data_IF_058962321435
#
_entry.id   IF_058962321435
#
_cell.length_a   1.000
_cell.length_b   1.000
_cell.length_c   1.000
_cell.angle_alpha   90.00
_cell.angle_beta   90.00
_cell.angle_gamma   90.00
#
_symmetry.space_group_name_H-M   'P 1'
#
loop_
_entity.id
_entity.type
_entity.pdbx_description
1 polymer ?
#
# COMPACT_ATOMS: atom_id res chain seq x y z
N UNK A 1 -9.07 -18.60 -6.92
CA UNK A 1 -9.22 -19.59 -8.11
C UNK A 1 -9.92 -19.40 -8.90
N UNK A 2 -11.88 -19.73 -8.66
CA UNK A 2 -12.60 -20.24 -9.68
C UNK A 2 -12.42 -18.50 -9.78
N UNK A 3 -12.75 -17.35 -9.69
CA UNK A 3 -12.88 -15.74 -10.34
C UNK A 3 -12.07 -16.20 -11.65
N UNK A 4 -12.74 -14.88 -12.66
CA UNK A 4 -12.69 -15.18 -14.38
C UNK A 4 -13.03 -13.92 -14.63
N UNK A 5 -12.54 -12.85 -15.59
CA UNK A 5 -10.81 -14.07 -16.66
C UNK A 5 -9.99 -14.19 -15.75
N UNK A 6 -9.29 -13.41 -14.79
CA UNK A 6 -8.29 -13.34 -14.10
C UNK A 6 -8.52 -13.62 -12.34
N UNK A 7 -8.09 -14.79 -11.62
CA UNK A 7 -8.24 -15.00 -10.38
C UNK A 7 -7.21 -14.02 -9.58
N UNK A 8 -7.59 -14.23 -8.18
CA UNK A 8 -7.68 -12.96 -7.07
C UNK A 8 -5.97 -13.57 -6.86
N UNK A 9 -4.80 -12.66 -7.31
CA UNK A 9 -3.54 -13.19 -7.29
C UNK A 9 -3.21 -12.61 -6.07
N UNK A 10 -3.69 -11.29 -5.29
CA UNK A 10 -3.07 -10.43 -3.93
C UNK A 10 -4.29 -10.94 -2.85
N UNK A 11 -3.43 -11.23 -1.74
CA UNK A 11 -4.12 -11.51 -0.44
C UNK A 11 -3.85 -10.62 0.77
N UNK A 12 -4.53 -9.85 1.34
CA UNK A 12 -3.76 -8.86 2.82
C UNK A 12 -4.32 -9.70 4.02
N UNK A 13 -3.77 -10.43 4.99
CA UNK A 13 -3.72 -10.96 6.09
C UNK A 13 -4.20 -9.59 6.97
N UNK A 14 -5.38 -9.49 7.80
CA UNK A 14 -5.18 -8.18 8.95
C UNK A 14 -6.38 -9.18 10.07
N UNK A 15 -7.06 -8.37 10.80
CA UNK A 15 -7.86 -8.62 12.32
C UNK A 15 -7.57 -7.26 13.18
N UNK A 16 -7.26 -7.65 14.30
CA UNK A 16 -6.38 -7.28 15.22
C UNK A 16 -5.11 -6.71 14.66
N UNK A 17 -4.61 -7.45 15.86
CA UNK A 17 -2.93 -7.44 15.37
C UNK A 17 -2.57 -8.95 14.89
N UNK A 18 -2.60 -9.33 14.02
CA UNK A 18 -2.38 -10.70 13.16
C UNK A 18 -0.92 -11.17 13.73
N UNK A 19 -0.11 -10.24 14.20
CA UNK A 19 1.30 -10.69 14.39
C UNK A 19 1.29 -11.37 16.33
N UNK A 20 -0.06 -11.79 16.47
CA UNK A 20 -0.02 -11.98 18.13
C UNK A 20 -1.12 -13.92 17.95
N UNK A 21 -0.96 -14.05 16.63
CA UNK A 21 -1.07 -15.47 16.20
C UNK A 21 0.32 -15.56 16.00
N UNK A 22 -0.05 -17.31 16.72
CA UNK A 22 1.63 -18.03 16.59
C UNK A 22 1.81 -18.86 15.21
N UNK A 23 1.00 -18.98 14.65
CA UNK A 23 0.67 -20.03 13.47
C UNK A 23 0.55 -19.31 12.22
N UNK A 24 1.05 -17.55 12.32
CA UNK A 24 0.93 -16.39 11.15
C UNK A 24 2.26 -17.25 10.00
N UNK A 25 3.17 -17.71 10.74
CA UNK A 25 3.98 -17.92 9.46
C UNK A 25 3.53 -19.19 8.80
N UNK A 26 3.07 -20.20 9.37
CA UNK A 26 2.43 -21.51 8.69
C UNK A 26 1.24 -20.90 7.83
N UNK A 27 0.38 -20.11 8.48
CA UNK A 27 -0.88 -19.62 7.37
C UNK A 27 0.03 -18.71 6.39
N UNK A 28 1.03 -17.70 6.17
CA UNK A 28 1.90 -17.80 5.30
C UNK A 28 1.90 -18.73 4.50
N UNK A 29 2.68 -19.72 4.89
CA UNK A 29 2.96 -20.83 4.08
C UNK A 29 1.88 -21.14 3.07
N UNK A 30 1.02 -21.85 3.71
CA UNK A 30 -0.08 -22.36 3.25
C UNK A 30 -0.67 -21.42 2.31
N UNK A 31 -1.23 -20.31 2.47
CA UNK A 31 -1.58 -19.16 1.04
C UNK A 31 -0.62 -18.79 -0.03
N UNK A 32 0.75 -19.08 0.57
CA UNK A 32 2.09 -18.96 -0.72
C UNK A 32 1.52 -20.03 -1.33
N UNK A 33 1.56 -21.89 -0.78
CA UNK A 33 1.22 -22.70 -1.14
C UNK A 33 0.10 -22.79 -2.28
N UNK A 34 -0.81 -22.35 -1.84
CA UNK A 34 -2.28 -22.15 -2.74
C UNK A 34 -2.04 -21.50 -3.64
N UNK A 35 -0.77 -20.95 -4.07
CA UNK A 35 -0.35 -20.51 -5.33
C UNK A 35 -0.75 -18.66 -5.66
N UNK A 36 -0.99 -18.06 -4.31
CA UNK A 36 -1.21 -16.23 -4.09
C UNK A 36 0.18 -15.71 -4.31
N UNK A 37 0.51 -14.83 -5.28
CA UNK A 37 1.64 -14.48 -5.70
C UNK A 37 1.94 -13.23 -4.54
N UNK A 38 1.13 -12.05 -4.01
CA UNK A 38 1.59 -11.18 -3.12
C UNK A 38 0.75 -11.50 -2.02
N UNK A 39 1.39 -11.67 -0.98
CA UNK A 39 0.84 -11.30 0.28
C UNK A 39 1.14 -10.60 0.98
N UNK A 40 0.71 -9.81 1.85
CA UNK A 40 1.06 -8.60 2.66
C UNK A 40 0.52 -8.74 4.13
N UNK A 41 0.90 -8.42 4.55
CA UNK A 41 0.39 -8.27 5.95
C UNK A 41 0.10 -6.95 7.08
N UNK A 42 -1.17 -6.38 7.13
CA UNK A 42 -1.76 -5.73 8.08
C UNK A 42 -1.36 -5.40 9.79
N UNK A 43 -0.20 -4.51 10.11
CA UNK A 43 -0.21 -5.02 10.99
C UNK A 43 0.44 -3.36 11.87
N UNK A 44 0.53 -3.47 13.15
CA UNK A 44 0.91 -1.89 14.12
C UNK A 44 2.71 -2.29 14.04
N UNK A 45 3.11 -3.02 13.31
CA UNK A 45 4.91 -3.64 13.58
C UNK A 45 5.37 -3.92 14.97
N UNK A 46 4.51 -3.84 15.83
CA UNK A 46 5.16 -3.77 17.49
C UNK A 46 5.82 -4.82 17.67
N UNK A 47 5.23 -6.03 17.03
CA UNK A 47 5.93 -7.90 17.38
C UNK A 47 6.86 -7.70 16.37
N UNK A 48 7.23 -7.04 15.17
CA UNK A 48 8.30 -7.47 14.69
C UNK A 48 9.76 -6.51 15.47
N UNK A 49 9.44 -5.08 15.98
CA UNK A 49 10.52 -4.25 16.70
C UNK A 49 10.94 -5.22 18.07
N UNK A 50 10.05 -5.60 18.67
CA UNK A 50 10.46 -6.67 19.75
C UNK A 50 10.74 -7.82 19.59
N UNK A 51 10.72 -8.83 18.22
CA UNK A 51 11.58 -9.52 17.98
C UNK A 51 11.45 -9.40 16.20
N UNK A 52 12.95 -9.45 16.10
CA UNK A 52 13.73 -9.03 14.84
C UNK A 52 13.45 -10.15 13.83
N UNK A 53 14.02 -11.42 14.82
CA UNK A 53 13.60 -13.35 14.00
C UNK A 53 12.14 -13.15 13.08
N UNK A 54 11.07 -12.58 13.52
CA UNK A 54 9.23 -12.17 13.28
C UNK A 54 9.30 -12.15 11.69
N UNK A 55 10.70 -11.57 11.23
CA UNK A 55 10.62 -10.39 9.83
C UNK A 55 10.98 -11.36 8.63
N UNK A 56 12.65 -12.13 9.49
CA UNK A 56 12.43 -13.24 8.70
C UNK A 56 11.52 -14.65 8.69
N UNK A 57 11.41 -15.16 9.89
CA UNK A 57 10.31 -15.95 9.75
C UNK A 57 9.07 -15.83 8.45
N UNK A 58 8.51 -14.47 8.48
CA UNK A 58 7.35 -14.37 7.65
C UNK A 58 7.83 -14.32 6.36
N UNK A 59 9.25 -13.42 6.04
CA UNK A 59 9.74 -13.54 4.63
C UNK A 59 10.01 -15.08 4.37
N UNK A 60 10.70 -15.53 4.74
CA UNK A 60 10.92 -16.99 4.20
C UNK A 60 9.55 -17.84 4.18
N UNK A 61 8.47 -17.69 4.89
CA UNK A 61 7.50 -18.25 4.91
C UNK A 61 6.51 -17.75 3.28
N UNK A 62 7.20 -16.69 2.84
CA UNK A 62 6.79 -16.45 1.37
C UNK A 62 5.77 -14.73 1.70
N UNK A 63 5.98 -13.92 2.81
CA UNK A 63 5.49 -12.88 3.07
C UNK A 63 5.61 -11.97 1.92
N UNK A 64 4.97 -10.76 1.02
CA UNK A 64 5.57 -10.01 0.14
C UNK A 64 5.77 -8.83 0.63
N UNK A 65 5.26 -7.95 1.53
CA UNK A 65 5.38 -6.91 2.45
C UNK A 65 4.36 -6.81 3.51
N UNK A 66 5.12 -5.67 4.54
CA UNK A 66 4.25 -5.39 5.56
C UNK A 66 3.02 -3.61 4.91
N UNK A 67 2.16 -4.03 5.46
CA UNK A 67 1.20 -3.21 5.08
C UNK A 67 1.18 -2.33 6.56
N UNK A 68 1.77 -1.64 6.49
CA UNK A 68 2.52 -0.63 8.34
C UNK A 68 1.55 0.19 8.59
N UNK A 69 1.25 -0.04 9.59
CA UNK A 69 0.21 1.33 10.17
C UNK A 69 1.03 2.10 10.63
N UNK A 70 1.26 3.36 10.51
CA UNK A 70 1.92 4.82 10.75
C UNK A 70 1.50 5.56 10.03
N UNK A 71 0.47 6.58 11.32
CA UNK A 71 -0.65 7.47 11.21
C UNK A 71 0.13 9.22 11.14
N UNK A 72 1.61 8.99 11.31
CA UNK A 72 2.22 10.75 12.37
C UNK A 72 3.98 10.09 12.10
N UNK A 73 4.61 11.49 12.30
CA UNK A 73 6.19 11.10 12.78
C UNK A 73 6.29 11.44 14.27
N UNK A 74 4.86 12.02 15.27
CA UNK A 74 5.14 12.64 16.23
C UNK A 74 4.36 11.81 17.16
N UNK A 75 4.58 11.89 18.85
CA UNK A 75 4.28 11.08 19.50
C UNK A 75 2.51 11.43 19.86
N UNK A 76 1.66 11.97 19.42
CA UNK A 76 0.61 12.82 19.33
C UNK A 76 0.14 12.34 18.07
N UNK A 77 0.00 12.19 17.12
CA UNK A 77 -0.62 11.25 15.74
C UNK A 77 0.03 10.47 15.76
N UNK A 78 1.00 9.35 16.09
CA UNK A 78 0.84 8.39 16.26
C UNK A 78 1.66 7.50 17.17
N UNK A 79 0.38 7.79 18.59
CA UNK A 79 0.92 7.00 19.83
C UNK A 79 0.48 5.41 19.82
N UNK A 80 0.60 4.69 19.00
CA UNK A 80 0.35 3.35 18.98
C UNK A 80 1.96 2.89 19.03
N UNK A 81 2.53 3.32 17.72
CA UNK A 81 4.16 2.75 17.21
C UNK A 81 4.80 3.65 16.93
N UNK A 82 4.70 5.25 16.93
CA UNK A 82 6.19 5.84 17.50
C UNK A 82 7.46 5.43 17.57
N UNK A 83 7.47 4.96 19.12
CA UNK A 83 8.57 4.31 19.39
C UNK A 83 9.28 3.13 18.69
N UNK A 84 8.33 2.50 17.86
CA UNK A 84 8.57 1.26 17.65
C UNK A 84 8.87 0.98 16.16
N UNK A 85 8.06 1.63 15.48
CA UNK A 85 8.08 1.89 14.35
C UNK A 85 9.52 2.08 13.25
N UNK A 86 10.47 2.45 14.00
CA UNK A 86 12.17 2.67 13.56
C UNK A 86 12.97 1.14 13.92
N UNK A 87 12.46 0.71 14.56
CA UNK A 87 12.88 -0.76 15.18
C UNK A 87 11.91 -2.07 14.16
N UNK A 88 11.13 -1.53 13.59
CA UNK A 88 10.16 -2.75 12.98
C UNK A 88 10.81 -2.73 11.45
N UNK A 89 11.32 -1.19 11.07
CA UNK A 89 11.67 -0.63 9.93
C UNK A 89 13.06 -1.49 9.76
N UNK A 90 14.05 -1.54 10.69
CA UNK A 90 15.36 -2.14 10.81
C UNK A 90 15.58 -3.66 10.90
N UNK A 91 14.53 -4.34 11.58
CA UNK A 91 14.15 -5.95 11.83
C UNK A 91 13.30 -6.30 9.74
N UNK A 92 12.76 -5.48 9.59
CA UNK A 92 12.62 -5.47 7.91
C UNK A 92 13.51 -5.39 6.84
N UNK A 93 14.43 -4.34 7.25
CA UNK A 93 15.95 -3.97 6.53
C UNK A 93 16.79 -4.97 6.54
N UNK A 94 17.24 -6.12 7.89
CA UNK A 94 17.27 -7.47 7.89
C UNK A 94 16.74 -8.28 7.02
N UNK A 95 15.54 -8.71 7.07
CA UNK A 95 14.80 -9.74 6.52
C UNK A 95 15.08 -9.12 4.87
N UNK A 96 14.95 -8.15 4.57
CA UNK A 96 14.83 -7.95 3.09
C UNK A 96 13.06 -7.70 2.95
N UNK A 97 12.23 -7.65 3.64
CA UNK A 97 10.90 -7.27 3.56
C UNK A 97 10.27 -6.14 3.77
N UNK A 98 9.94 -5.69 2.46
CA UNK A 98 9.19 -4.34 2.22
C UNK A 98 8.56 -4.11 3.05
N UNK A 99 8.53 -2.58 2.97
CA UNK A 99 7.06 -1.65 4.03
C UNK A 99 6.06 -0.88 3.16
N UNK A 100 4.93 -0.83 3.00
CA UNK A 100 4.11 -0.07 2.68
C UNK A 100 3.41 0.55 3.93
N UNK A 101 4.07 2.23 4.31
CA UNK A 101 2.84 3.00 5.03
C UNK A 101 1.93 3.38 5.39
N UNK A 102 1.04 3.20 6.11
CA UNK A 102 -0.49 3.53 6.26
C UNK A 102 -0.69 4.33 6.97
N UNK A 103 -0.95 5.61 7.08
CA UNK A 103 -1.28 6.39 7.62
C UNK A 103 -3.43 7.03 7.22
N UNK A 104 -3.73 6.55 8.86
CA UNK A 104 -5.02 7.12 8.62
C UNK A 104 -4.96 8.51 8.91
N UNK A 105 -5.68 8.94 7.71
CA UNK A 105 -5.02 10.89 7.81
C UNK A 105 -6.61 11.19 8.16
N UNK A 106 -7.03 12.04 9.18
CA UNK A 106 -7.79 12.74 9.99
C UNK A 106 -7.66 14.40 10.08
N UNK A 107 -8.20 14.95 9.03
CA UNK A 107 -8.23 16.75 9.05
C UNK A 107 -8.12 17.07 10.35
N UNK A 108 -7.81 18.08 10.88
CA UNK A 108 -7.20 19.01 12.23
C UNK A 108 -6.53 17.52 12.95
N UNK A 109 -5.93 16.32 13.21
CA UNK A 109 -5.30 15.95 14.09
C UNK A 109 -4.20 15.00 13.33
N UNK A 110 -3.75 14.66 12.04
CA UNK A 110 -2.21 14.84 11.35
C UNK A 110 -2.19 14.99 10.31
N UNK A 111 -3.28 15.53 9.79
CA UNK A 111 -3.05 16.23 7.97
C UNK A 111 -2.16 17.11 8.17
N UNK A 112 -1.43 17.79 8.75
CA UNK A 112 -0.49 18.47 9.16
C UNK A 112 1.13 17.65 9.13
N UNK A 113 1.12 16.53 9.18
CA UNK A 113 2.24 15.47 9.05
C UNK A 113 2.46 15.13 7.79
N UNK A 114 1.43 14.84 6.42
CA UNK A 114 1.95 14.14 5.39
C UNK A 114 3.26 14.15 5.04
N UNK A 115 3.44 15.33 4.87
CA UNK A 115 5.11 15.70 4.03
C UNK A 115 6.11 15.23 5.29
N UNK A 116 5.99 14.91 6.63
CA UNK A 116 6.61 14.45 7.09
C UNK A 116 6.86 12.70 7.22
N UNK A 117 5.78 12.47 6.86
CA UNK A 117 5.74 10.54 6.79
C UNK A 117 6.14 10.69 5.41
N UNK A 118 6.20 11.34 4.48
CA UNK A 118 6.59 11.18 3.33
C UNK A 118 8.58 11.20 3.25
N UNK A 119 8.99 12.67 3.96
CA UNK A 119 10.13 12.44 4.44
C UNK A 119 10.81 11.24 4.83
N UNK A 120 10.01 10.31 6.16
CA UNK A 120 10.36 9.01 6.86
C UNK A 120 10.76 8.35 6.07
N UNK A 121 9.46 7.97 4.82
CA UNK A 121 9.38 7.01 4.02
C UNK A 121 10.89 7.34 3.16
N UNK A 122 11.27 8.89 2.65
CA UNK A 122 12.22 8.98 1.79
C UNK A 122 13.49 8.80 2.38
N UNK A 123 14.07 8.68 4.02
CA UNK A 123 14.67 8.32 4.53
C UNK A 123 15.24 6.99 4.33
N UNK A 124 13.89 6.18 4.33
CA UNK A 124 14.12 4.48 4.44
C UNK A 124 13.61 4.08 2.83
N UNK A 125 13.89 4.53 1.96
CA UNK A 125 13.66 4.34 0.50
C UNK A 125 13.97 3.04 -0.16
N UNK A 126 15.30 2.56 0.49
CA UNK A 126 15.41 0.87 0.65
C UNK A 126 15.37 0.08 0.97
N UNK A 127 13.88 0.03 1.91
CA UNK A 127 12.66 -0.62 2.63
C UNK A 127 11.34 -0.08 2.94
N UNK A 128 11.46 1.37 2.48
CA UNK A 128 9.92 1.41 1.93
C UNK A 128 9.57 1.62 0.68
N UNK A 129 8.61 0.74 0.07
CA UNK A 129 8.62 0.81 -0.89
C UNK A 129 7.30 1.92 -1.69
N UNK A 130 5.97 2.28 -0.17
CA UNK A 130 5.26 2.96 -0.88
C UNK A 130 4.76 3.81 0.36
N UNK A 131 3.80 4.85 0.20
CA UNK A 131 2.77 5.50 1.22
C UNK A 131 1.51 5.04 0.75
N UNK A 132 0.99 4.66 1.58
CA UNK A 132 -1.04 4.63 1.56
C UNK A 132 -1.98 5.43 2.09
N UNK A 133 -1.67 6.76 2.00
CA UNK A 133 -2.45 7.06 2.75
C UNK A 133 -4.18 7.21 2.98
N UNK A 134 -4.69 6.91 3.90
CA UNK A 134 -6.13 6.54 3.90
C UNK A 134 -6.76 7.76 5.04
N UNK A 135 -8.08 8.54 3.74
CA UNK A 135 -8.53 9.64 4.45
C UNK A 135 -9.92 9.08 5.60
N UNK A 136 -9.81 9.30 6.26
CA UNK A 136 -10.64 8.32 7.26
C UNK A 136 -12.53 7.91 6.64
N UNK A 137 -12.65 6.89 7.45
CA UNK A 137 -14.05 6.75 7.12
C UNK A 137 -14.63 6.97 8.83
N UNK A 138 -15.86 8.07 8.53
CA UNK A 138 -16.27 8.25 9.86
C UNK A 138 -17.50 7.96 10.10
N UNK A 139 -17.81 6.36 10.91
CA UNK A 139 -18.59 5.52 11.69
C UNK A 139 -19.50 6.60 13.25
N UNK A 140 -20.66 5.43 13.53
CA UNK A 140 -20.84 5.81 14.33
C UNK A 140 -22.25 6.81 13.81
N UNK A 141 -22.07 7.57 15.01
CA UNK A 141 -23.43 8.51 15.41
C UNK A 141 -23.03 10.27 15.45
N UNK A 142 -22.20 10.26 14.57
CA UNK A 142 -21.26 11.85 14.48
C UNK A 142 -22.32 12.92 14.11
N UNK A 143 -22.51 14.32 14.66
CA UNK A 143 -22.83 15.29 14.55
C UNK A 143 -22.25 16.04 13.20
N UNK A 144 -23.19 16.71 12.30
CA UNK A 144 -22.12 17.31 11.10
C UNK A 144 -21.53 18.13 11.26
N UNK A 145 -21.42 19.13 12.59
CA UNK A 145 -20.29 19.99 12.89
C UNK A 145 -18.71 18.97 12.93
N UNK A 146 -19.02 17.96 13.27
CA UNK A 146 -18.22 17.23 14.17
C UNK A 146 -17.29 16.48 12.57
N UNK A 147 -18.28 15.62 11.69
CA UNK A 147 -18.09 15.30 10.08
C UNK A 147 -17.47 16.62 9.84
N UNK A 148 -17.42 17.37 9.13
CA UNK A 148 -16.89 18.86 8.66
C UNK A 148 -15.69 19.17 9.50
N UNK A 149 -15.37 18.94 10.43
CA UNK A 149 -14.01 19.17 11.58
C UNK A 149 -13.19 17.67 11.19
N UNK A 150 -13.41 16.75 11.40
CA UNK A 150 -12.69 15.48 10.84
C UNK A 150 -12.32 14.78 9.19
N UNK A 151 -13.40 14.95 8.36
CA UNK A 151 -13.54 14.69 7.11
C UNK A 151 -11.95 15.37 6.33
N UNK A 152 -11.89 14.12 5.80
CA UNK A 152 -10.40 14.89 4.76
C UNK A 152 -10.69 14.11 3.66
N UNK A 153 -10.40 14.72 1.99
CA UNK A 153 -10.46 14.19 1.22
C UNK A 153 -9.36 13.66 0.44
N UNK A 154 -9.36 13.44 -1.23
CA UNK A 154 -8.37 12.99 -1.95
C UNK A 154 -7.53 14.36 -1.98
N UNK A 155 -8.56 15.22 -2.42
CA UNK A 155 -7.85 16.55 -3.08
C UNK A 155 -7.33 16.88 -1.87
N UNK A 156 -8.28 17.59 -0.36
CA UNK A 156 -7.93 18.12 0.83
C UNK A 156 -6.06 17.19 1.17
N UNK A 157 -5.80 16.18 0.86
CA UNK A 157 -4.51 15.37 0.84
C UNK A 157 -3.72 16.15 0.11
N UNK A 158 -4.35 15.85 -1.26
CA UNK A 158 -2.92 16.24 -2.22
C UNK A 158 -2.79 17.47 -1.85
N UNK A 159 -3.21 18.30 -1.65
CA UNK A 159 -3.23 20.12 -1.49
C UNK A 159 -1.77 19.92 -0.10
N UNK A 160 -2.64 19.53 0.93
CA UNK A 160 -1.74 18.94 1.85
C UNK A 160 -0.11 18.76 1.72
N UNK A 161 -0.06 17.72 1.18
CA UNK A 161 1.41 17.38 0.22
C UNK A 161 1.90 18.15 -0.09
N UNK A 162 1.36 18.93 -1.20
CA UNK A 162 1.92 20.17 -1.95
C UNK A 162 2.56 21.08 -1.09
N UNK A 163 1.73 21.70 -0.22
CA UNK A 163 2.26 22.76 0.70
C UNK A 163 3.03 21.93 1.94
N UNK A 164 2.92 21.06 2.13
CA UNK A 164 4.61 19.85 3.27
C UNK A 164 5.19 19.78 2.50
N UNK A 165 5.38 20.09 1.25
CA UNK A 165 6.97 19.40 0.29
C UNK A 165 7.22 20.60 -0.42
N UNK A 166 6.44 21.97 -0.29
CA UNK A 166 6.94 23.21 -0.93
C UNK A 166 6.70 22.90 -2.65
N UNK A 167 5.80 22.16 -2.62
CA UNK A 167 5.46 21.83 -4.05
C UNK A 167 6.45 20.85 -4.80
N UNK A 168 7.36 20.07 -4.43
CA UNK A 168 7.85 18.82 -5.11
C UNK A 168 7.31 17.81 -5.38
N UNK A 169 6.28 17.83 -4.43
CA UNK A 169 4.91 16.39 -5.44
C UNK A 169 3.52 17.58 -5.54
N UNK A 170 3.78 18.08 -6.63
CA UNK A 170 2.69 18.99 -6.89
C UNK A 170 1.59 18.66 -7.41
N UNK A 171 0.19 18.99 -7.40
CA UNK A 171 -1.40 18.30 -7.47
C UNK A 171 -1.38 17.82 -9.04
N UNK A 172 -0.76 18.17 -9.75
CA UNK A 172 -0.77 17.77 -11.39
C UNK A 172 0.05 16.58 -11.10
N UNK A 173 0.69 16.15 -10.50
CA UNK A 173 0.97 14.93 -10.13
C UNK A 173 0.06 13.22 -10.15
N UNK A 174 -0.31 13.94 -9.67
CA UNK A 174 -1.82 12.51 -9.44
C UNK A 174 -2.54 12.22 -10.34
N UNK A 175 -3.13 11.24 -10.32
CA UNK A 175 -4.16 10.41 -11.39
C UNK A 175 -4.97 9.41 -10.13
N UNK A 176 -6.29 9.64 -11.06
CA UNK A 176 -7.13 8.17 -10.29
C UNK A 176 -6.37 7.14 -10.65
N UNK A 177 -6.34 6.22 -9.82
CA UNK A 177 -6.35 5.05 -10.05
C UNK A 177 -6.69 4.27 -10.95
N UNK A 178 -7.48 4.12 -12.01
CA UNK A 178 -8.16 3.75 -13.06
C UNK A 178 -7.61 4.41 -14.15
N UNK A 179 -6.41 5.44 -14.13
CA UNK A 179 -5.83 5.92 -15.41
C UNK A 179 -4.75 5.25 -15.68
N UNK A 180 -4.45 3.98 -15.07
CA UNK A 180 -3.49 2.77 -15.14
C UNK A 180 -3.78 1.93 -16.67
N UNK A 181 -4.98 1.68 -16.62
CA UNK A 181 -5.93 0.69 -17.73
C UNK A 181 -5.36 1.00 -18.67
N UNK A 182 -4.80 1.69 -19.78
CA UNK A 182 -3.89 1.68 -20.62
C UNK A 182 -2.96 0.90 -20.44
N UNK A 183 -2.33 0.33 -19.68
CA UNK A 183 -1.13 -0.39 -19.76
C UNK A 183 -1.41 -1.97 -19.23
N UNK A 184 -2.44 -1.99 -18.48
CA UNK A 184 -2.86 -2.97 -18.57
C UNK A 184 -3.58 -3.98 -20.24
N UNK A 185 -4.38 -2.69 -20.89
CA UNK A 185 -4.42 -3.69 -21.75
C UNK A 185 -3.76 -3.57 -22.70
N UNK A 186 -2.89 -3.00 -23.09
CA UNK A 186 -1.40 -3.55 -23.89
C UNK A 186 -0.73 -4.63 -23.40
N UNK A 187 -0.61 -4.85 -22.28
CA UNK A 187 -0.04 -6.26 -21.67
C UNK A 187 -0.79 -7.08 -22.16
N UNK A 188 -2.30 -7.07 -21.51
CA UNK A 188 -2.94 -8.12 -22.39
C UNK A 188 -3.21 -8.59 -23.47
N UNK A 189 -3.46 -7.25 -24.58
CA UNK A 189 -3.20 -7.93 -25.80
C UNK A 189 -1.85 -7.95 -26.51
N UNK A 190 -0.99 -7.70 -26.15
CA UNK A 190 0.58 -8.06 -26.45
C UNK A 190 0.79 -9.45 -26.36
N UNK A 191 0.52 -10.37 -24.87
CA UNK A 191 1.00 -11.45 -24.35
C UNK A 191 0.03 -12.10 -24.86
N UNK A 192 -1.65 -11.98 -24.74
CA UNK A 192 -2.36 -13.09 -24.88
C UNK A 192 -3.12 -13.38 -23.71
N UNK A 193 -2.84 -12.74 -22.77
CA UNK A 193 -3.09 -12.99 -21.47
C UNK A 193 -4.17 -12.62 -20.45
N UNK A 194 -5.16 -12.74 -19.97
CA UNK A 194 -5.52 -11.54 -19.47
C UNK A 194 -4.95 -11.09 -18.27
N UNK A 195 -5.40 -10.00 -17.94
CA UNK A 195 -4.46 -9.14 -16.71
C UNK A 195 -5.84 -8.86 -16.22
N UNK A 196 -5.80 -8.77 -14.36
CA UNK A 196 -6.34 -7.83 -13.69
C UNK A 196 -6.23 -5.92 -14.00
N UNK A 197 -7.30 -5.81 -14.25
CA UNK A 197 -7.62 -4.04 -14.25
C UNK A 197 -7.45 -3.21 -12.62
N UNK A 198 -7.07 -2.44 -12.58
CA UNK A 198 -7.18 -1.53 -11.76
C UNK A 198 -8.68 -0.48 -11.68
N UNK A 199 -9.70 -1.28 -12.33
CA UNK A 199 -10.88 -0.75 -12.84
C UNK A 199 -11.87 -0.07 -11.73
N UNK A 200 -11.25 0.55 -10.51
CA UNK A 200 -11.91 1.21 -9.73
C UNK A 200 -12.70 2.18 -10.00
N UNK A 201 -13.89 2.74 -9.39
CA UNK A 201 -14.32 4.25 -9.36
C UNK A 201 -13.06 4.94 -9.18
N UNK A 202 -12.91 6.29 -10.03
CA UNK A 202 -11.90 7.18 -9.90
C UNK A 202 -12.34 7.70 -8.54
N UNK A 203 -13.50 8.41 -8.27
CA UNK A 203 -13.53 8.79 -6.92
C UNK A 203 -12.62 7.72 -5.64
N UNK A 204 -12.37 6.55 -5.73
CA UNK A 204 -11.97 5.53 -4.94
C UNK A 204 -10.47 5.96 -4.24
N UNK A 205 -9.46 5.77 -4.76
CA UNK A 205 -8.46 6.41 -4.96
C UNK A 205 -7.94 7.00 -6.27
N UNK A 206 -6.00 7.92 -5.65
CA UNK A 206 -5.38 8.26 -6.45
C UNK A 206 -4.07 8.31 -6.08
N UNK A 207 -3.54 8.15 -7.40
CA UNK A 207 -1.71 7.65 -6.97
C UNK A 207 -0.62 8.33 -8.05
N UNK A 208 0.68 8.13 -7.53
CA UNK A 208 1.86 8.95 -8.52
C UNK A 208 3.00 8.06 -8.00
N UNK A 209 3.67 8.22 -8.86
CA UNK A 209 5.40 7.76 -8.71
C UNK A 209 6.64 8.65 -8.58
N UNK A 210 6.94 8.63 -7.62
CA UNK A 210 8.13 9.47 -7.11
C UNK A 210 9.46 8.81 -7.01
N UNK A 211 10.48 9.59 -7.67
CA UNK A 211 12.27 8.95 -7.36
C UNK A 211 12.51 10.07 -6.67
N UNK A 212 13.76 9.55 -5.86
CA UNK A 212 14.98 10.00 -5.53
C UNK A 212 16.14 10.74 -6.59
N UNK A 213 16.09 11.81 -6.62
CA UNK A 213 17.36 12.21 -7.59
C UNK A 213 18.64 12.13 -6.52
N UNK A 214 20.03 11.17 -6.93
CA UNK A 214 21.09 10.79 -6.12
C UNK A 214 21.47 12.07 -5.82
N UNK A 215 21.64 13.15 -6.98
CA UNK A 215 22.36 14.54 -6.79
C UNK A 215 21.95 15.32 -5.60
N UNK A 216 20.37 15.93 -5.46
CA UNK A 216 19.84 16.55 -5.30
C UNK A 216 19.33 15.80 -3.81
N UNK A 217 19.01 15.13 -3.35
CA UNK A 217 17.98 14.14 -2.45
C UNK A 217 16.78 14.89 -2.45
N UNK A 218 16.10 15.42 -3.95
CA UNK A 218 14.59 15.90 -4.25
C UNK A 218 13.91 14.49 -4.65
N UNK A 219 12.47 14.35 -4.27
CA UNK A 219 11.69 13.59 -5.02
C UNK A 219 11.30 14.55 -6.59
N UNK A 220 11.19 13.32 -7.30
CA UNK A 220 10.79 14.04 -8.73
C UNK A 220 9.50 13.04 -9.05
N UNK A 221 8.45 13.58 -9.19
CA UNK A 221 7.53 13.41 -9.52
C UNK A 221 7.38 12.37 -11.00
N UNK A 222 6.97 11.42 -11.40
CA UNK A 222 6.75 10.75 -12.73
C UNK A 222 6.43 11.46 -13.85
N UNK A 223 5.53 12.29 -13.29
CA UNK A 223 4.79 13.81 -14.58
C UNK A 223 6.00 14.45 -14.75
N UNK A 224 6.93 14.85 -13.82
CA UNK A 224 7.80 16.15 -14.03
C UNK A 224 8.55 15.88 -15.38
N UNK A 225 9.20 14.43 -15.76
CA UNK A 225 9.80 14.01 -16.95
C UNK A 225 9.03 13.32 -17.53
N UNK A 226 7.86 12.87 -17.83
CA UNK A 226 7.14 11.83 -18.58
C UNK A 226 5.74 11.87 -18.79
N UNK A 227 5.78 12.41 -20.37
CA UNK A 227 4.45 12.32 -20.87
C UNK A 227 3.34 11.13 -20.80
N UNK A 228 2.53 11.23 -19.60
CA UNK A 228 1.92 10.27 -19.61
C UNK A 228 0.89 10.09 -20.23
N UNK A 229 -0.20 11.19 -20.53
CA UNK A 229 -0.95 11.49 -21.24
C UNK A 229 -1.35 10.79 -22.61
N UNK A 230 0.26 11.57 -23.04
CA UNK A 230 0.38 11.12 -24.50
C UNK A 230 1.05 9.25 -24.66
N UNK A 231 1.60 9.21 -23.82
CA UNK A 231 1.89 7.69 -23.54
C UNK A 231 0.87 6.91 -23.41
N UNK A 232 -0.39 7.01 -22.64
CA UNK A 232 -0.82 6.15 -22.47
C UNK A 232 -2.23 6.22 -23.66
N UNK A 233 -2.27 7.16 -24.17
CA UNK A 233 -2.82 7.94 -25.59
C UNK A 233 -1.84 6.50 -26.74
N UNK A 234 -1.14 6.74 -26.52
CA UNK A 234 -0.04 5.72 -27.35
C UNK A 234 -0.07 4.55 -27.34
N UNK A 235 -0.69 3.93 -26.02
CA UNK A 235 -1.02 2.31 -25.81
C UNK A 235 -1.71 2.11 -26.13
N UNK A 236 -2.81 2.92 -25.77
CA UNK A 236 -4.03 2.73 -26.24
C UNK A 236 -4.70 2.06 -27.91
N UNK A 237 -3.92 3.35 -28.68
CA UNK A 237 -3.43 3.02 -30.07
C UNK A 237 -2.73 1.75 -30.51
N UNK A 238 -1.47 1.31 -29.42
CA UNK A 238 -1.22 0.14 -30.07
C UNK A 238 -1.87 -1.12 -29.42
N UNK A 239 -2.71 -1.23 -29.12
CA UNK A 239 -3.34 -1.59 -28.14
C UNK A 239 -4.59 -2.52 -29.54
N UNK A 240 -4.99 -1.68 -30.08
CA UNK A 240 -6.03 -1.75 -31.13
C UNK A 240 -5.11 -2.62 -32.24
N UNK A 241 -3.70 -1.98 -32.64
CA UNK A 241 -3.10 -2.41 -33.80
C UNK A 241 -2.79 -3.92 -33.19
N UNK A 242 -2.67 -4.56 -32.11
CA UNK A 242 -2.62 -5.44 -31.94
C UNK A 242 -3.93 -6.57 -31.92
N UNK A 243 -4.72 -5.65 -31.60
CA UNK A 243 -6.81 -6.37 -31.37
C UNK A 243 -6.65 -6.71 -33.30
N UNK A 244 -6.44 -5.61 -34.30
CA UNK A 244 -6.62 -5.63 -35.24
C UNK A 244 -5.52 -6.78 -36.32
N UNK A 245 -4.99 -7.44 -35.65
CA UNK A 245 -4.15 -8.77 -36.16
C UNK A 245 -2.61 -8.34 -36.41
N UNK A 246 -2.00 -7.03 -36.25
CA UNK A 246 -0.92 -6.70 -36.39
C UNK A 246 0.30 -7.17 -35.47
N UNK A 247 1.68 -7.57 -36.39
CA UNK A 247 2.14 -8.57 -35.74
C UNK A 247 2.98 -8.10 -34.20
N UNK A 248 2.79 -9.02 -33.13
CA UNK A 248 3.19 -8.28 -31.93
C UNK A 248 4.79 -7.80 -32.08
N UNK A 249 6.01 -8.08 -32.73
CA UNK A 249 7.37 -7.39 -32.91
C UNK A 249 6.90 -6.82 -33.57
N UNK A 250 6.57 -5.98 -34.29
CA UNK A 250 6.28 -4.68 -35.33
C UNK A 250 5.58 -4.03 -34.45
N UNK A 251 4.96 -4.01 -33.51
CA UNK A 251 4.37 -3.05 -32.43
C UNK A 251 5.34 -2.44 -31.32
N UNK A 252 6.14 -3.90 -30.61
CA UNK A 252 7.05 -3.82 -29.84
C UNK A 252 8.47 -2.95 -30.80
N UNK A 253 8.50 -2.86 -31.62
CA UNK A 253 9.47 -1.65 -32.06
C UNK A 253 8.83 -0.50 -32.57
N UNK A 254 8.04 -0.32 -32.67
CA UNK A 254 7.22 0.73 -33.21
C UNK A 254 7.13 1.35 -31.27
N UNK A 255 7.08 0.86 -30.36
CA UNK A 255 6.66 1.31 -29.32
C UNK A 255 7.92 1.84 -28.66
N UNK A 256 9.46 0.88 -29.53
CA UNK A 256 10.79 0.95 -28.46
C UNK A 256 11.25 2.61 -29.14
N UNK A 257 10.81 2.61 -30.55
CA UNK A 257 11.25 3.72 -30.92
C UNK A 257 10.26 4.93 -30.80
N UNK A 258 9.11 4.95 -30.41
CA UNK A 258 8.56 6.36 -29.86
C UNK A 258 8.76 6.72 -28.59
N UNK A 259 9.23 5.84 -27.35
CA UNK A 259 9.07 5.31 -26.51
C UNK A 259 9.83 6.93 -26.08
N UNK A 260 11.21 6.99 -26.21
CA UNK A 260 12.02 8.07 -25.82
C UNK A 260 11.07 9.35 -25.89
N UNK A 261 10.51 9.76 -27.05
CA UNK A 261 9.69 11.18 -27.35
C UNK A 261 8.45 11.04 -26.44
N UNK A 262 8.20 10.42 -25.01
CA UNK A 262 7.10 11.04 -24.18
C UNK A 262 8.25 11.10 -22.97
N UNK A 263 9.68 10.94 -22.62
CA UNK A 263 10.55 10.96 -21.85
C UNK A 263 11.51 12.11 -22.01
N UNK A 264 11.64 12.95 -20.79
CA UNK A 264 12.07 14.55 -21.06
C UNK A 264 13.48 14.32 -20.15
N UNK A 265 14.44 13.73 -20.76
CA UNK A 265 15.54 13.34 -20.42
C UNK A 265 16.43 13.69 -19.68
N UNK A 266 16.42 15.09 -19.39
CA UNK A 266 17.35 16.49 -18.97
C UNK A 266 16.49 16.19 -17.68
N UNK A 267 15.13 16.06 -17.61
CA UNK A 267 14.38 15.97 -16.12
C UNK A 267 14.51 14.96 -15.58
N UNK A 268 15.03 13.74 -16.31
CA UNK A 268 14.75 12.56 -15.37
C UNK A 268 16.08 12.41 -14.09
N UNK A 269 15.99 12.18 -12.92
CA UNK A 269 16.56 11.91 -11.51
C UNK A 269 17.80 11.40 -12.17
N UNK A 270 18.86 11.65 -11.60
CA UNK A 270 20.11 11.32 -11.64
C UNK A 270 20.15 9.82 -11.03
N UNK A 271 20.66 8.87 -11.72
CA UNK A 271 20.72 7.33 -11.65
C UNK A 271 19.09 6.49 -12.35
N UNK A 272 18.46 7.21 -12.65
CA UNK A 272 17.45 6.93 -13.62
C UNK A 272 17.57 6.38 -14.90
N UNK A 273 17.14 5.52 -15.60
CA UNK A 273 17.02 5.29 -16.82
C UNK A 273 15.66 4.95 -17.85
N UNK A 274 14.34 5.40 -17.25
CA UNK A 274 13.11 5.09 -17.70
C UNK A 274 13.25 3.96 -18.76
N UNK A 275 13.69 4.77 -20.24
CA UNK A 275 13.19 3.78 -21.46
C UNK A 275 14.01 2.38 -20.88
N UNK A 276 15.34 2.43 -20.63
CA UNK A 276 15.46 1.16 -20.76
C UNK A 276 15.17 0.03 -19.49
N UNK A 277 14.53 0.53 -18.20
CA UNK A 277 13.71 -0.40 -17.59
C UNK A 277 12.51 -0.44 -18.24
N UNK A 278 11.60 0.54 -18.99
CA UNK A 278 10.67 -0.26 -19.69
C UNK A 278 10.92 -1.35 -20.93
N UNK A 279 11.91 -0.84 -21.95
CA UNK A 279 12.14 -1.63 -22.60
C UNK A 279 12.54 -3.07 -22.10
N UNK A 280 13.54 -3.18 -20.75
CA UNK A 280 13.43 -4.23 -20.48
C UNK A 280 12.39 -4.99 -19.86
N UNK A 281 11.61 -4.24 -19.45
CA UNK A 281 10.05 -4.90 -18.86
C UNK A 281 9.45 -5.62 -20.37
N UNK A 282 9.52 -5.62 -21.19
CA UNK A 282 8.52 -5.29 -22.23
C UNK A 282 9.18 -6.97 -23.05
N UNK A 283 10.59 -6.71 -23.63
CA UNK A 283 11.93 -7.50 -23.77
C UNK A 283 11.55 -9.14 -23.13
N UNK A 284 11.61 -9.11 -21.85
CA UNK A 284 12.00 -10.30 -21.03
C UNK A 284 10.37 -10.76 -20.74
N UNK A 285 9.50 -10.79 -20.70
CA UNK A 285 8.36 -10.78 -20.21
C UNK A 285 7.82 -11.07 -19.17
N UNK A 286 8.64 -10.31 -18.42
CA UNK A 286 8.67 -10.26 -17.18
C UNK A 286 8.36 -9.54 -16.03
N UNK A 287 7.30 -9.47 -16.32
CA UNK A 287 6.49 -7.93 -15.44
C UNK A 287 6.52 -8.18 -13.72
N UNK A 288 7.17 -9.45 -13.37
CA UNK A 288 7.54 -9.75 -12.25
C UNK A 288 8.55 -8.79 -11.77
N UNK A 289 10.02 -8.60 -12.75
CA UNK A 289 11.01 -7.92 -12.15
C UNK A 289 10.77 -6.99 -11.62
N UNK A 290 9.50 -6.11 -11.56
CA UNK A 290 8.99 -4.52 -11.07
C UNK A 290 9.97 -4.93 -9.75
N UNK A 291 10.28 -5.55 -9.21
CA UNK A 291 11.41 -5.72 -8.07
C UNK A 291 12.15 -5.01 -8.05
N UNK A 292 12.93 -4.40 -9.13
CA UNK A 292 13.49 -3.66 -9.43
C UNK A 292 13.32 -2.16 -10.00
N UNK A 293 12.42 -1.99 -10.05
CA UNK A 293 11.71 -0.39 -10.32
C UNK A 293 11.49 0.04 -8.82
N UNK A 294 10.87 -0.67 -7.84
CA UNK A 294 10.75 0.06 -6.94
C UNK A 294 12.19 -0.11 -6.30
N UNK A 295 13.11 -0.26 -6.40
CA UNK A 295 14.61 -0.53 -5.41
C UNK A 295 15.20 1.24 -5.80
N UNK A 296 14.09 1.89 -6.40
CA UNK A 296 14.22 3.62 -6.17
C UNK A 296 13.27 4.53 -6.81
N UNK A 297 12.08 3.93 -6.81
CA UNK A 297 10.48 4.49 -6.88
C UNK A 297 9.97 4.39 -5.71
N UNK A 298 9.21 5.00 -5.13
CA UNK A 298 8.15 5.42 -4.15
C UNK A 298 6.84 5.66 -4.71
N UNK A 299 6.25 4.44 -4.38
CA UNK A 299 4.25 5.13 -5.15
C UNK A 299 4.09 5.72 -3.88
N UNK A 300 3.28 6.94 -4.10
CA UNK A 300 2.35 7.53 -3.42
C UNK A 300 0.78 7.32 -3.80
N UNK A 301 0.28 6.28 -2.56
CA UNK A 301 -1.34 6.11 -3.34
C UNK A 301 -1.82 6.82 -2.37
N UNK A 302 -3.01 6.68 -2.52
CA UNK A 302 -4.30 6.93 -1.45
C UNK A 302 -5.40 6.18 -1.65
N UNK A 303 -6.41 5.85 -0.59
CA UNK A 303 -7.39 5.35 -0.37
C UNK A 303 -8.49 5.96 0.33
N UNK A 304 -9.61 6.54 -0.12
CA UNK A 304 -10.97 6.68 0.75
C UNK A 304 -11.73 6.18 0.54
N UNK A 305 -11.24 5.24 1.71
CA UNK A 305 -13.17 4.70 2.35
C UNK A 305 -14.50 5.57 2.15
N UNK A 306 -15.33 4.92 2.11
CA UNK A 306 -16.76 5.61 2.37
C UNK A 306 -17.37 5.15 4.08
N UNK A 307 -18.20 5.75 4.29
CA UNK A 307 -18.43 5.92 5.62
C UNK A 307 -20.47 6.14 5.51
N UNK A 308 -20.82 6.20 5.85
CA UNK A 308 -22.70 6.15 6.78
C UNK A 308 -23.05 7.41 5.79
N UNK A 309 -22.38 8.16 5.86
CA UNK A 309 -22.78 9.55 5.29
C UNK A 309 -22.29 10.26 3.83
N UNK A 310 -21.57 9.31 3.14
CA UNK A 310 -21.33 9.22 1.56
C UNK A 310 -20.83 8.12 1.03
N UNK A 311 -21.75 6.89 1.44
CA UNK A 311 -22.10 5.29 0.78
C UNK A 311 -22.45 5.96 -0.92
N UNK A 312 -21.74 5.64 -1.77
CA UNK A 312 -21.95 5.63 -3.29
C UNK A 312 -22.12 3.75 -3.78
N UNK A 313 -23.30 3.34 -4.51
CA UNK A 313 -23.21 1.89 -5.20
C UNK A 313 -22.00 1.93 -5.94
N UNK A 314 -22.00 3.11 -6.70
CA UNK A 314 -21.54 2.77 -8.39
C UNK A 314 -19.65 2.70 -7.84
N UNK A 315 -19.50 3.49 -6.59
CA UNK A 315 -18.13 2.66 -6.15
C UNK A 315 -18.28 1.66 -5.62
N UNK A 316 -18.97 0.53 -5.03
CA UNK A 316 -19.32 -0.29 -4.85
C UNK A 316 -19.44 -1.92 -5.31
N UNK A 317 -20.19 -1.43 -6.30
CA UNK A 317 -20.00 -2.25 -7.90
C UNK A 317 -19.30 -2.23 -8.17
N UNK A 318 -17.67 -1.56 -7.83
CA UNK A 318 -16.51 -1.29 -9.43
C UNK A 318 -15.41 -1.55 -7.86
N UNK A 319 -15.90 -2.36 -6.57
CA UNK A 319 -14.78 -1.95 -5.57
C UNK A 319 -13.57 -3.58 -6.12
N UNK A 320 -12.14 -2.85 -5.83
CA UNK A 320 -11.31 -3.93 -6.13
C UNK A 320 -10.80 -5.02 -4.68
N UNK A 321 -10.92 -3.69 -3.75
CA UNK A 321 -10.60 -4.52 -2.34
C UNK A 321 -12.07 -5.04 -1.62
N UNK A 322 -11.82 -6.51 -1.02
CA UNK A 322 -12.75 -7.25 -0.70
C UNK A 322 -12.37 -7.91 0.71
N UNK A 323 -12.87 -8.35 1.55
CA UNK A 323 -13.48 -9.33 2.32
C UNK A 323 -13.69 -10.62 1.73
N UNK A 324 -12.98 -11.80 1.81
CA UNK A 324 -13.51 -12.87 1.65
C UNK A 324 -13.99 -13.23 3.35
N UNK A 325 -14.89 -14.44 3.44
CA UNK A 325 -15.40 -15.07 4.43
C UNK A 325 -15.92 -16.32 4.69
N UNK A 326 -15.84 -17.07 5.55
CA UNK A 326 -15.31 -18.54 6.21
C UNK A 326 -16.70 -19.11 5.18
N UNK A 327 -17.74 -18.95 4.78
CA UNK A 327 -18.88 -19.35 4.00
C UNK A 327 -18.97 -18.98 2.00
N UNK A 328 -17.13 -18.50 2.30
CA UNK A 328 -17.13 -18.51 0.24
C UNK A 328 -17.47 -16.66 0.00
N UNK A 329 -17.91 -16.08 0.90
CA UNK A 329 -18.73 -14.53 -0.14
C UNK A 329 -17.52 -13.85 -0.14
N UNK A 330 -17.41 -13.34 -1.13
CA UNK A 330 -16.26 -12.17 -1.59
C UNK A 330 -17.48 -10.65 -1.37
N UNK A 331 -17.19 -9.99 -0.44
CA UNK A 331 -18.11 -8.35 -0.27
C UNK A 331 -16.89 -7.38 0.10
N UNK A 332 -17.37 -6.49 -0.61
CA UNK A 332 -16.46 -5.03 -0.97
C UNK A 332 -16.20 -4.79 0.52
N UNK A 333 -14.70 -4.52 0.76
CA UNK A 333 -14.41 -3.67 1.93
C UNK A 333 -15.43 -2.58 2.95
N UNK A 334 -16.02 -1.30 2.09
CA UNK A 334 -16.83 -0.10 2.42
C UNK A 334 -18.11 -0.99 2.82
N UNK A 335 -18.89 -1.68 2.51
CA UNK A 335 -20.13 -2.45 2.31
C UNK A 335 -19.50 -3.51 3.74
N UNK A 336 -18.46 -4.09 3.88
CA UNK A 336 -17.93 -4.98 5.23
C UNK A 336 -18.23 -3.82 6.60
N UNK A 337 -17.45 -2.94 6.18
CA UNK A 337 -17.23 -2.16 7.59
C UNK A 337 -18.47 -0.73 7.84
N UNK A 338 -18.82 -0.67 6.46
CA UNK A 338 -19.79 0.54 6.93
C UNK A 338 -21.23 0.03 7.37
N UNK A 339 -22.06 -1.28 6.90
CA UNK A 339 -23.04 -1.81 7.18
C UNK A 339 -22.47 -2.98 8.22
N UNK A 340 -21.67 -3.57 9.30
CA UNK A 340 -21.33 -4.12 9.67
C UNK A 340 -22.31 -5.27 10.34
N UNK A 341 -23.59 -4.59 10.63
CA UNK A 341 -24.88 -5.45 11.00
C UNK A 341 -25.16 -6.49 10.00
N UNK A 342 -25.08 -6.25 8.70
CA UNK A 342 -25.47 -7.23 7.51
C UNK A 342 -24.36 -8.54 7.50
N UNK A 343 -23.11 -7.78 7.11
CA UNK A 343 -21.90 -8.36 6.87
C UNK A 343 -20.78 -8.99 8.36
N UNK A 344 -20.38 -7.98 8.71
CA UNK A 344 -18.94 -8.47 9.86
C UNK A 344 -19.53 -9.01 10.68
N UNK A 345 -20.20 -7.84 11.48
CA UNK A 345 -21.43 -8.75 12.79
C UNK A 345 -21.88 -10.31 12.93
N UNK A 346 -22.26 -10.43 11.97
CA UNK A 346 -22.89 -11.57 11.28
C UNK A 346 -22.17 -12.85 11.28
N UNK A 347 -20.81 -12.85 10.20
CA UNK A 347 -20.06 -13.54 10.28
C UNK A 347 -19.17 -13.82 11.14
N UNK A 348 -19.05 -12.89 12.15
CA UNK A 348 -18.37 -13.00 13.45
C UNK A 348 -18.88 -13.18 14.53
N UNK A 349 -20.63 -13.55 14.40
CA UNK A 349 -21.24 -14.39 15.17
C UNK A 349 -21.04 -15.57 15.16
N UNK A 350 -20.83 -16.05 13.74
CA UNK A 350 -21.23 -17.10 13.19
C UNK A 350 -20.06 -18.24 13.67
N UNK A 351 -18.94 -17.36 13.36
CA UNK A 351 -17.29 -18.33 12.87
C UNK A 351 -16.28 -17.97 14.25
N UNK A 352 -16.56 -17.01 14.66
CA UNK A 352 -15.63 -16.01 16.06
C UNK A 352 -15.92 -16.77 17.28
N UNK A 353 -15.01 -16.90 18.16
CA UNK A 353 -15.36 -17.68 19.48
C UNK A 353 -15.26 -15.74 20.22
N UNK A 354 -15.85 -16.41 21.39
CA UNK A 354 -15.78 -15.42 22.40
C UNK A 354 -14.49 -14.71 22.96
N UNK A 355 -14.80 -13.92 23.57
CA UNK A 355 -13.29 -13.57 24.94
C UNK A 355 -13.13 -14.26 26.02
N UNK A 356 -14.24 -15.10 26.78
CA UNK A 356 -14.44 -15.20 27.96
C UNK A 356 -13.87 -17.05 27.29
N UNK A 357 -14.49 -17.64 25.75
CA UNK A 357 -14.63 -19.27 25.91
C UNK A 357 -12.62 -19.32 24.75
N UNK A 358 -12.36 -18.08 24.49
CA UNK A 358 -11.08 -17.71 24.25
C UNK A 358 -9.84 -18.36 25.18
N UNK A 359 -10.61 -17.30 26.38
CA UNK A 359 -9.42 -17.47 27.58
C UNK A 359 -9.43 -18.68 28.39
N UNK A 360 -10.79 -19.03 28.09
CA UNK A 360 -10.55 -20.90 29.07
C UNK A 360 -9.72 -21.72 28.24
N UNK A 361 -10.30 -21.58 26.80
CA UNK A 361 -9.71 -22.95 26.29
C UNK A 361 -8.06 -22.92 26.19
N UNK A 362 -7.34 -21.33 26.57
CA UNK A 362 -5.43 -21.32 26.50
C UNK A 362 -5.51 -20.96 27.85
N UNK A 363 -6.20 -20.94 28.83
CA UNK A 363 -5.83 -20.79 29.96
C UNK A 363 -5.05 -19.56 30.68
N UNK A 364 -5.40 -18.40 29.78
CA UNK A 364 -4.91 -16.93 29.84
C UNK A 364 -5.65 -15.93 29.93
N UNK A 365 -5.59 -15.10 30.21
CA UNK A 365 -6.42 -14.03 29.67
C UNK A 365 -5.53 -13.17 28.56
N UNK A 366 -6.48 -12.32 27.66
CA UNK A 366 -5.76 -11.81 26.33
C UNK A 366 -5.64 -10.08 27.28
N UNK A 367 -5.57 -9.76 28.43
CA UNK A 367 -5.02 -8.78 29.10
C UNK A 367 -3.76 -8.92 29.42
N UNK A 368 -3.35 -10.15 29.39
CA UNK A 368 -1.54 -10.32 29.71
C UNK A 368 -0.96 -10.11 28.48
N UNK A 369 -1.48 -10.36 26.80
CA UNK A 369 -0.78 -10.16 25.66
C UNK A 369 -1.33 -8.32 25.18
N UNK A 370 -1.56 -7.74 26.31
CA UNK A 370 -1.82 -6.22 26.50
C UNK A 370 -0.26 -5.56 25.81
N UNK A 371 0.22 -5.05 24.53
CA UNK A 371 1.29 -4.52 24.76
C UNK A 371 1.26 -3.18 25.40
N UNK A 372 2.13 -2.60 26.76
CA UNK A 372 2.22 -1.71 28.03
C UNK A 372 3.47 -1.05 27.35
N UNK A 373 4.00 -0.75 26.26
CA UNK A 373 4.59 0.36 25.84
C UNK A 373 6.22 0.33 25.91
N UNK A 374 6.49 -0.88 26.11
CA UNK A 374 8.05 -1.23 26.64
C UNK A 374 9.08 -0.31 26.46
N UNK A 375 8.60 0.32 25.01
CA UNK A 375 9.67 0.78 23.82
C UNK A 375 9.53 2.51 24.19
N UNK A 376 8.56 2.80 24.91
CA UNK A 376 8.45 4.22 25.33
C UNK A 376 9.21 4.76 25.61
N UNK A 377 9.94 5.77 25.69
CA UNK A 377 11.02 7.25 25.72
C UNK A 377 12.49 6.26 25.90
N UNK A 378 12.21 5.59 24.93
CA UNK A 378 14.01 4.85 25.19
C UNK A 378 13.91 3.75 26.24
N UNK A 379 13.28 3.04 26.74
CA UNK A 379 13.36 1.88 27.31
C UNK A 379 13.50 0.70 26.34
N UNK A 380 14.57 0.08 26.79
CA UNK A 380 14.78 -1.18 26.02
C UNK A 380 14.17 -2.51 26.67
N UNK A 381 13.12 -3.08 26.46
CA UNK A 381 12.77 -4.55 27.12
C UNK A 381 13.85 -5.03 27.32
N UNK A 382 13.66 -5.74 28.50
CA UNK A 382 14.80 -7.07 28.78
C UNK A 382 14.86 -8.22 27.43
N UNK A 383 15.92 -8.57 27.16
CA UNK A 383 15.56 -9.70 25.52
C UNK A 383 15.10 -8.96 24.55
N UNK A 384 15.50 -7.78 24.91
CA UNK A 384 14.64 -6.99 22.50
C UNK A 384 15.75 -7.01 21.95
N UNK A 385 15.73 -7.85 21.21
CA UNK A 385 16.82 -7.56 20.30
C UNK A 385 17.50 -6.74 19.49
N UNK A 386 16.03 -5.48 19.87
CA UNK A 386 16.46 -3.78 19.78
C UNK A 386 17.67 -3.26 20.60
N UNK A 387 18.18 -4.14 21.74
CA UNK A 387 19.26 -3.25 22.60
C UNK A 387 20.63 -2.74 21.54
N UNK A 388 20.98 -3.61 20.77
CA UNK A 388 22.15 -3.57 19.94
C UNK A 388 22.01 -2.37 18.97
N UNK A 389 21.11 -1.41 18.63
CA UNK A 389 20.89 -0.68 17.69
C UNK A 389 20.44 0.62 17.86
N UNK A 390 21.24 1.45 17.89
CA UNK A 390 20.82 2.85 18.38
C UNK A 390 20.43 3.51 17.43
N UNK A 391 19.20 3.55 17.39
CA UNK A 391 17.95 4.22 16.74
C UNK A 391 17.93 5.96 17.00
N UNK A 392 17.92 7.05 15.99
CA UNK A 392 17.20 8.26 16.43
C UNK A 392 15.85 8.05 16.54
N UNK A 393 15.24 8.72 17.27
CA UNK A 393 13.50 8.85 17.14
C UNK A 393 13.60 9.73 15.97
N UNK A 394 11.88 9.33 15.51
CA UNK A 394 11.33 9.31 14.74
C UNK A 394 11.77 11.35 15.00
N UNK A 395 12.43 12.19 14.18
CA UNK A 395 12.41 13.82 13.96
C UNK A 395 11.42 13.79 12.75
N UNK A 396 10.34 14.08 12.81
CA UNK A 396 9.89 15.06 11.63
C UNK A 396 10.56 16.55 11.23
N UNK A 397 11.31 16.33 10.60
CA UNK A 397 12.00 17.79 10.07
C UNK A 397 11.66 18.10 8.28
#
# INVERSE_FOLDING_TARGET
KAERPVPGNSLQITGGEPTLRPELPEIVKIIKEEGVDHIQLNTNGINLALNPNLAMELRDAGLSNLYMSFDGVSPKTNPKNHWEAPYTVESCRKANLGIVLVPTVIKSINDHELGGILRFAQRNIDIVRAISYQPVSLTGRMKKQEREKYRITIPDCIERIEEQTNGEIPRDAWFPVPSCSPVTHFVEAFTKRPQYELSIHFACGAGTYVFEDKNTKKLVPITSFVDLKGLFEYLDEKTDELNSGTNKYLVAAKFISKLNSFIEKDKQPAGLNLSKLLVGALLKHDYSSVGQFHIRSMFLGMMHFQDKYNQDEERLQRCDIHYLTPDMRIIPFCSFNVIPEWYRDRIQKKYGISVDEWEKKNGEKLEARLYRGTLRRGKHADGCGCSSVHIEPITGT
#
